data_IF_391237117601
#
_entry.id   IF_391237117601
#
_cell.length_a   1.000
_cell.length_b   1.000
_cell.length_c   1.000
_cell.angle_alpha   90.00
_cell.angle_beta   90.00
_cell.angle_gamma   90.00
#
_symmetry.space_group_name_H-M   'P 1'
#
loop_
_entity.id
_entity.type
_entity.pdbx_description
1 polymer ?
#
# COMPACT_ATOMS: atom_id res chain seq x y z
N UNK A 1 57.66 -1.95 17.75
CA UNK A 1 56.59 -1.87 18.70
C UNK A 1 56.60 -0.28 18.71
N UNK A 2 55.57 0.47 18.74
CA UNK A 2 54.12 -0.14 19.44
C UNK A 2 52.97 1.01 19.23
N UNK A 3 52.07 0.41 18.33
CA UNK A 3 50.62 1.35 18.05
C UNK A 3 50.14 1.67 19.20
N UNK A 4 49.76 2.88 19.50
CA UNK A 4 48.72 3.48 20.34
C UNK A 4 47.28 3.77 19.27
N UNK A 5 46.42 2.91 19.51
CA UNK A 5 44.78 2.97 19.48
C UNK A 5 43.81 4.74 19.56
N UNK A 6 44.12 5.27 19.14
CA UNK A 6 42.68 6.84 19.91
C UNK A 6 41.32 5.80 19.71
N UNK A 7 41.55 5.36 21.01
CA UNK A 7 40.18 4.97 21.37
C UNK A 7 39.36 6.32 22.04
N UNK A 8 38.10 6.68 20.81
CA UNK A 8 37.42 7.86 21.44
C UNK A 8 36.35 7.03 22.38
N UNK A 9 36.42 7.66 23.59
CA UNK A 9 35.65 7.46 24.87
C UNK A 9 34.01 8.06 24.21
N UNK A 10 33.33 7.25 24.69
CA UNK A 10 31.69 7.35 24.28
C UNK A 10 31.68 7.67 26.14
N UNK A 11 31.70 8.95 26.62
CA UNK A 11 31.45 9.74 27.79
C UNK A 11 29.61 9.61 27.60
N UNK A 12 29.58 8.49 28.58
CA UNK A 12 27.84 8.71 28.94
C UNK A 12 27.51 10.05 29.53
N UNK A 13 26.32 10.49 28.70
CA UNK A 13 25.76 11.93 29.92
C UNK A 13 24.38 11.37 29.94
N UNK A 14 24.57 11.59 31.36
CA UNK A 14 23.21 11.45 32.14
C UNK A 14 22.95 12.52 32.36
N UNK A 15 21.85 12.90 32.04
CA UNK A 15 20.84 14.14 33.23
C UNK A 15 21.34 15.08 33.75
N UNK A 16 21.08 16.44 32.64
CA UNK A 16 20.27 17.33 33.83
C UNK A 16 19.47 18.18 32.85
N UNK A 17 18.67 18.44 33.69
CA UNK A 17 16.76 18.56 32.85
C UNK A 17 16.83 20.17 32.97
N UNK A 18 16.99 20.91 32.09
CA UNK A 18 16.69 21.95 31.69
C UNK A 18 15.42 21.64 30.83
N UNK A 19 14.10 21.95 31.02
CA UNK A 19 13.16 21.80 30.27
C UNK A 19 13.25 23.21 29.46
N UNK A 20 14.20 22.75 28.46
CA UNK A 20 13.38 24.17 27.47
C UNK A 20 12.18 23.75 26.26
N UNK A 21 11.43 24.58 26.46
CA UNK A 21 10.07 24.50 25.47
C UNK A 21 10.17 23.75 24.18
N UNK A 22 11.46 24.41 23.26
CA UNK A 22 11.64 23.91 22.44
C UNK A 22 12.08 22.42 21.84
N UNK A 23 13.40 21.85 22.78
CA UNK A 23 13.28 20.80 22.31
C UNK A 23 12.15 19.73 22.52
N UNK A 24 11.33 19.90 23.50
CA UNK A 24 10.20 19.25 24.15
C UNK A 24 8.96 19.38 22.51
N UNK A 25 8.79 20.40 21.95
CA UNK A 25 8.37 20.68 20.97
C UNK A 25 8.54 20.10 19.79
N UNK A 26 9.73 20.05 19.13
CA UNK A 26 10.56 19.15 18.20
C UNK A 26 10.67 17.50 18.68
N UNK A 27 10.49 17.21 19.63
CA UNK A 27 10.28 16.28 20.17
C UNK A 27 8.52 15.21 19.57
N UNK A 28 7.80 16.03 20.22
CA UNK A 28 6.52 15.72 19.89
C UNK A 28 5.95 15.86 17.79
N UNK A 29 6.81 16.51 17.94
CA UNK A 29 7.05 17.31 16.25
C UNK A 29 7.31 15.79 15.42
N UNK A 30 8.55 15.41 15.77
CA UNK A 30 9.05 14.18 15.62
C UNK A 30 8.59 12.32 16.05
N UNK A 31 7.58 13.04 16.97
CA UNK A 31 6.51 11.28 17.27
C UNK A 31 5.39 11.69 16.75
N UNK A 32 4.70 13.15 16.20
CA UNK A 32 3.83 12.79 15.31
C UNK A 32 4.01 12.62 13.90
N UNK A 33 5.11 12.65 13.30
CA UNK A 33 5.22 12.43 12.09
C UNK A 33 5.17 10.75 11.84
N UNK A 34 6.30 10.51 12.89
CA UNK A 34 6.58 9.04 13.25
C UNK A 34 5.44 7.99 13.55
N UNK A 35 4.55 8.91 14.55
CA UNK A 35 3.28 8.39 14.85
C UNK A 35 2.37 8.20 13.12
N UNK A 36 2.30 9.27 12.10
CA UNK A 36 1.50 9.14 11.10
C UNK A 36 2.42 8.64 10.53
N UNK A 37 3.29 8.50 10.11
CA UNK A 37 4.02 7.71 8.83
C UNK A 37 3.99 6.26 9.47
N UNK A 38 4.09 5.53 10.47
CA UNK A 38 3.25 4.26 10.88
C UNK A 38 1.81 3.95 10.92
N UNK A 39 1.16 5.09 10.99
CA UNK A 39 -0.09 4.75 11.12
C UNK A 39 -0.93 4.78 9.37
N UNK A 40 0.19 5.69 8.36
CA UNK A 40 -0.14 5.96 7.45
C UNK A 40 0.27 4.15 6.50
N UNK A 41 1.27 3.68 7.17
CA UNK A 41 1.90 2.54 6.52
C UNK A 41 1.19 1.32 6.80
N UNK A 42 0.36 1.46 8.13
CA UNK A 42 -0.75 0.58 9.22
C UNK A 42 -1.93 0.50 8.16
N UNK A 43 -2.62 1.84 7.89
CA UNK A 43 -3.38 2.05 6.83
C UNK A 43 -3.80 0.91 5.58
N UNK A 44 -3.77 -0.32 5.84
CA UNK A 44 -4.60 -0.97 4.49
C UNK A 44 -3.59 -1.34 3.85
N UNK A 45 -2.21 -2.22 4.05
CA UNK A 45 -1.41 -2.82 3.23
C UNK A 45 -2.48 -4.72 3.04
N UNK A 46 -2.77 -4.46 1.70
CA UNK A 46 -3.44 -5.52 1.11
C UNK A 46 -2.36 -6.97 1.41
N UNK A 47 -3.00 -7.98 2.62
CA UNK A 47 -2.00 -9.22 2.35
C UNK A 47 -2.70 -10.04 1.35
N UNK A 48 -1.81 -10.47 0.43
CA UNK A 48 -2.20 -11.76 -0.47
C UNK A 48 -1.11 -12.82 -0.27
N UNK A 49 -1.83 -13.78 0.57
CA UNK A 49 -1.27 -15.17 0.42
C UNK A 49 -0.79 -16.22 -0.88
N UNK A 50 0.24 -16.20 -0.97
CA UNK A 50 0.57 -16.96 -2.46
C UNK A 50 1.26 -18.13 -2.05
N UNK A 51 0.99 -19.12 -3.11
CA UNK A 51 1.86 -20.54 -3.05
C UNK A 51 3.08 -20.73 -4.16
N UNK A 52 4.41 -20.35 -3.39
CA UNK A 52 5.43 -19.90 -4.48
C UNK A 52 5.87 -21.97 -4.60
N UNK A 53 6.66 -21.82 -5.53
CA UNK A 53 7.77 -23.03 -6.16
C UNK A 53 9.21 -22.80 -5.52
N UNK A 54 9.60 -23.95 -5.49
CA UNK A 54 10.73 -23.92 -4.94
C UNK A 54 11.83 -22.64 -5.55
N UNK A 55 12.06 -22.54 -6.82
CA UNK A 55 12.97 -22.00 -7.83
C UNK A 55 12.43 -20.50 -6.98
N UNK A 56 11.20 -20.40 -6.86
CA UNK A 56 11.14 -18.97 -7.07
C UNK A 56 11.25 -18.06 -5.38
N UNK A 57 11.51 -19.52 -4.40
CA UNK A 57 11.48 -19.04 -3.45
C UNK A 57 12.91 -19.00 -2.96
N UNK A 58 13.56 -19.59 -4.21
CA UNK A 58 15.42 -19.26 -3.57
C UNK A 58 15.39 -17.68 -4.19
N UNK A 59 14.77 -17.49 -5.46
CA UNK A 59 15.26 -16.30 -5.74
C UNK A 59 14.95 -15.14 -5.09
N UNK A 60 13.53 -14.90 -4.09
CA UNK A 60 13.48 -14.48 -3.19
C UNK A 60 14.43 -14.14 -1.82
N UNK A 61 15.24 -15.47 -1.88
CA UNK A 61 15.97 -15.69 -0.70
C UNK A 61 17.50 -14.69 -1.59
N UNK A 62 17.57 -15.33 -2.42
CA UNK A 62 18.95 -14.34 -2.99
C UNK A 62 18.49 -13.08 -3.00
N UNK A 63 17.52 -12.09 -3.41
CA UNK A 63 17.66 -10.41 -3.27
C UNK A 63 17.42 -10.08 -1.29
N UNK A 64 17.54 -11.18 -0.60
CA UNK A 64 17.55 -10.89 0.61
C UNK A 64 19.01 -10.93 1.08
N UNK A 65 19.81 -12.32 0.61
CA UNK A 65 21.37 -12.11 0.78
C UNK A 65 22.10 -11.22 -0.08
N UNK A 66 21.44 -10.70 -1.15
CA UNK A 66 22.35 -9.44 -1.79
C UNK A 66 22.04 -8.42 -1.26
N UNK A 67 20.91 -8.42 -0.07
CA UNK A 67 20.44 -6.98 1.02
C UNK A 67 19.77 -5.84 0.03
N UNK A 68 19.09 -6.41 -0.58
CA UNK A 68 18.08 -5.32 -1.91
C UNK A 68 16.99 -5.14 -1.23
N UNK A 69 16.60 -6.78 0.05
CA UNK A 69 15.18 -6.45 0.22
C UNK A 69 15.52 -6.54 1.58
N UNK A 70 15.11 -6.78 2.33
CA UNK A 70 15.17 -6.96 4.32
C UNK A 70 13.97 -8.21 4.43
N UNK A 71 12.97 -8.89 3.39
CA UNK A 71 11.98 -9.71 3.69
C UNK A 71 11.67 -10.36 2.34
N UNK A 72 11.42 -11.45 2.61
CA UNK A 72 10.48 -12.31 1.46
C UNK A 72 9.32 -11.86 1.00
N UNK A 73 8.56 -11.34 2.23
CA UNK A 73 7.33 -10.92 1.41
C UNK A 73 7.66 -8.98 0.67
N UNK A 74 8.66 -8.60 1.12
CA UNK A 74 9.24 -7.24 0.55
C UNK A 74 10.18 -7.83 -0.67
N UNK A 75 10.47 -8.54 -0.82
CA UNK A 75 10.97 -9.16 -2.31
C UNK A 75 10.11 -9.24 -3.49
N UNK A 76 9.07 -10.53 -2.78
CA UNK A 76 7.53 -10.05 -3.75
C UNK A 76 7.01 -9.28 -4.05
N UNK A 77 6.75 -8.49 -3.23
CA UNK A 77 6.34 -7.06 -3.57
C UNK A 77 7.18 -5.96 -4.40
N UNK A 78 8.47 -6.06 -4.53
CA UNK A 78 9.24 -5.67 -5.58
C UNK A 78 9.04 -6.05 -7.09
N UNK A 79 9.58 -7.58 -6.73
CA UNK A 79 8.84 -8.09 -7.88
C UNK A 79 8.10 -8.36 -8.62
N UNK A 80 6.39 -8.43 -7.62
CA UNK A 80 5.69 -7.61 -8.63
C UNK A 80 5.21 -6.71 -9.02
N UNK A 81 5.67 -5.61 -8.40
CA UNK A 81 6.01 -4.26 -8.78
C UNK A 81 6.17 -3.84 -10.18
N UNK A 82 7.84 -4.52 -10.18
CA UNK A 82 8.58 -4.86 -11.94
C UNK A 82 8.28 -5.20 -12.50
N UNK A 83 7.42 -6.55 -12.03
CA UNK A 83 6.62 -7.23 -13.01
C UNK A 83 5.27 -6.50 -13.70
N UNK A 84 4.68 -5.64 -13.11
CA UNK A 84 3.55 -4.88 -13.42
C UNK A 84 4.01 -3.51 -14.20
N UNK A 85 5.29 -2.96 -13.89
CA UNK A 85 6.05 -2.09 -14.77
C UNK A 85 6.26 -2.63 -16.27
N UNK A 86 6.67 -3.51 -16.17
CA UNK A 86 7.31 -4.29 -17.26
C UNK A 86 5.83 -4.77 -18.03
N UNK A 87 4.98 -4.82 -17.53
CA UNK A 87 3.61 -5.23 -18.57
C UNK A 87 2.69 -4.04 -18.74
N UNK A 88 3.29 -2.98 -18.19
CA UNK A 88 2.20 -1.56 -18.54
C UNK A 88 0.71 -1.54 -19.91
N UNK A 89 1.47 -2.04 -20.83
CA UNK A 89 0.69 -1.23 -21.91
C UNK A 89 -0.27 -3.25 -21.78
N UNK A 90 -0.08 -4.22 -21.53
CA UNK A 90 -1.24 -5.34 -21.35
C UNK A 90 -2.68 -4.50 -19.73
N UNK A 91 -1.29 -4.21 -18.84
CA UNK A 91 -2.18 -3.75 -18.13
C UNK A 91 -3.63 -2.15 -18.50
N UNK A 92 -3.03 -1.75 -19.13
CA UNK A 92 -3.43 -1.00 -20.09
C UNK A 92 -5.02 -1.31 -21.08
N UNK A 93 -4.69 -2.54 -21.54
CA UNK A 93 -5.04 -3.01 -22.26
C UNK A 93 -6.67 -3.69 -21.68
N UNK A 94 -6.33 -4.52 -20.52
CA UNK A 94 -7.07 -4.97 -19.80
C UNK A 94 -7.86 -3.74 -19.03
N UNK A 95 -7.40 -2.78 -18.30
CA UNK A 95 -8.09 -1.46 -18.11
C UNK A 95 -9.64 -1.29 -19.06
N UNK A 96 -8.69 -1.07 -19.97
CA UNK A 96 -10.05 -0.04 -20.87
C UNK A 96 -11.18 -1.49 -20.94
N UNK A 97 -10.92 -2.90 -21.36
CA UNK A 97 -11.82 -3.54 -21.54
C UNK A 97 -12.60 -3.80 -20.54
N UNK A 98 -12.30 -3.58 -19.28
CA UNK A 98 -12.82 -3.73 -18.03
C UNK A 98 -13.66 -2.56 -18.16
N UNK A 99 -13.14 -1.53 -17.97
CA UNK A 99 -14.44 -0.42 -18.02
C UNK A 99 -15.13 -0.12 -19.04
N UNK A 100 -15.44 -1.25 -20.05
CA UNK A 100 -16.65 -1.25 -21.02
C UNK A 100 -17.22 -2.28 -20.63
N UNK A 101 -16.96 -3.35 -19.96
CA UNK A 101 -17.51 -4.36 -19.34
C UNK A 101 -18.80 -3.84 -18.26
N UNK A 102 -18.11 -2.51 -17.38
CA UNK A 102 -18.19 -2.16 -16.01
C UNK A 102 -19.36 -0.87 -17.01
N UNK A 103 -19.21 -0.61 -18.07
CA UNK A 103 -20.09 0.63 -18.32
C UNK A 103 -21.73 0.16 -19.03
N UNK A 104 -21.44 -1.33 -19.67
CA UNK A 104 -22.54 -2.14 -20.71
C UNK A 104 -22.87 -2.86 -19.26
N UNK A 105 -22.63 -2.93 -17.68
CA UNK A 105 -23.00 -3.66 -16.88
C UNK A 105 -23.91 -2.72 -16.38
N UNK A 106 -23.60 -1.61 -16.19
CA UNK A 106 -24.56 0.11 -15.61
C UNK A 106 -25.81 0.24 -16.16
N UNK A 107 -25.35 0.21 -17.80
CA UNK A 107 -26.17 0.37 -18.74
C UNK A 107 -27.36 -0.59 -18.79
N UNK A 108 -26.80 -1.88 -18.82
CA UNK A 108 -27.88 -2.90 -18.78
C UNK A 108 -29.20 -2.83 -17.03
N UNK A 109 -28.27 -2.18 -15.76
CA UNK A 109 -29.33 -2.47 -15.18
C UNK A 109 -30.17 -0.98 -15.20
N UNK A 110 -29.45 0.16 -15.66
CA UNK A 110 -30.48 1.62 -16.02
C UNK A 110 -31.73 0.88 -17.42
N UNK A 111 -31.70 0.40 -18.18
CA UNK A 111 -32.80 0.10 -19.07
C UNK A 111 -33.63 -0.99 -18.00
N UNK A 112 -33.20 -1.72 -17.40
CA UNK A 112 -34.09 -2.86 -16.82
C UNK A 112 -35.17 -1.91 -15.74
N UNK A 113 -34.49 -0.94 -15.03
CA UNK A 113 -34.71 -0.05 -13.76
C UNK A 113 -35.55 0.89 -14.70
N UNK A 114 -35.90 1.62 -15.84
CA UNK A 114 -36.53 2.35 -16.35
C UNK A 114 -38.08 1.77 -16.82
N UNK A 115 -37.52 0.22 -17.70
CA UNK A 115 -38.92 -0.57 -18.36
C UNK A 115 -39.75 -0.81 -16.80
N UNK A 116 -38.89 -1.08 -15.81
CA UNK A 116 -39.57 -1.78 -14.32
C UNK A 116 -40.29 -0.78 -13.84
N UNK A 117 -40.05 0.90 -14.16
CA UNK A 117 -40.39 2.11 -13.55
C UNK A 117 -41.75 2.40 -14.22
N UNK A 118 -42.37 2.42 -15.61
CA UNK A 118 -43.10 2.58 -16.36
C UNK A 118 -44.48 1.82 -16.57
N UNK A 119 -44.29 0.09 -15.81
CA UNK A 119 -45.06 -0.23 -15.51
C UNK A 119 -46.41 0.19 -14.31
N UNK A 120 -45.71 1.02 -13.63
CA UNK A 120 -46.51 1.46 -12.52
C UNK A 120 -46.76 2.57 -12.17
N UNK A 121 -46.71 3.37 -13.29
CA UNK A 121 -47.83 4.57 -13.58
C UNK A 121 -49.23 4.62 -13.43
N UNK A 122 -49.77 5.02 -12.01
CA UNK A 122 -51.22 4.48 -12.23
C UNK A 122 -52.15 5.17 -13.37
N UNK A 123 -52.69 3.68 -13.58
CA UNK A 123 -54.07 4.51 -14.91
C UNK A 123 -55.31 5.35 -14.21
N UNK A 124 -55.11 6.99 -14.87
CA UNK A 124 -56.14 7.55 -13.96
C UNK A 124 -57.24 7.26 -14.91
N UNK A 125 -57.71 6.26 -15.02
CA UNK A 125 -59.10 6.18 -15.83
C UNK A 125 -60.03 4.87 -14.64
N UNK A 126 -59.72 5.22 -13.05
CA UNK A 126 -60.60 3.97 -12.43
C UNK A 126 -61.71 4.23 -11.30
N UNK A 127 -62.46 5.47 -11.67
CA UNK A 127 -63.60 5.82 -11.13
C UNK A 127 -63.84 6.54 -12.45
N UNK A 128 -65.41 6.32 -12.60
CA UNK A 128 -66.72 6.48 -12.93
C UNK A 128 -67.70 5.91 -12.32
#
# INVERSE_FOLDING_TARGET
MSENESTVKVTTIEEHAEENPQVNSLKNAFESISKTLSTALENRANVVMVRVNDKALQKLDMLIEAEITKSRSESAAFLITEGIKANQELFAEIGKITEQIAALRAQLRQTVQSNVAEEKAPNPGAER
#
